data_IF_239009437939
#
_entry.id   IF_239009437939
#
_cell.length_a   1.000
_cell.length_b   1.000
_cell.length_c   1.000
_cell.angle_alpha   90.00
_cell.angle_beta   90.00
_cell.angle_gamma   90.00
#
_symmetry.space_group_name_H-M   'P 1'
#
loop_
_entity.id
_entity.type
_entity.pdbx_description
1 polymer ?
#
# COMPACT_ATOMS: atom_id res chain seq x y z
N UNK A 1 -17.82 52.10 -11.41
CA UNK A 1 -18.26 51.05 -11.94
C UNK A 1 -16.50 50.50 -11.82
N UNK A 2 -16.23 49.97 -10.90
CA UNK A 2 -15.18 48.79 -10.82
C UNK A 2 -15.67 47.48 -10.08
N UNK A 3 -15.19 47.10 -11.13
CA UNK A 3 -15.18 44.90 -11.07
C UNK A 3 -14.23 44.82 -9.99
N UNK A 4 -15.18 44.14 -9.05
CA UNK A 4 -14.62 42.82 -8.38
C UNK A 4 -15.65 41.66 -8.25
N UNK A 5 -15.28 40.87 -9.19
CA UNK A 5 -14.53 39.54 -8.53
C UNK A 5 -15.34 38.57 -8.55
N UNK A 6 -16.51 37.88 -9.13
CA UNK A 6 -17.02 36.73 -9.22
C UNK A 6 -16.12 35.75 -8.18
N UNK A 7 -16.07 35.43 -6.87
CA UNK A 7 -15.69 34.24 -6.15
C UNK A 7 -16.46 33.20 -7.04
N UNK A 8 -16.00 32.57 -7.97
CA UNK A 8 -16.45 31.16 -8.24
C UNK A 8 -15.89 30.13 -6.84
N UNK A 9 -16.76 30.15 -6.31
CA UNK A 9 -16.96 28.68 -5.04
C UNK A 9 -16.85 27.55 -6.27
N UNK A 10 -15.66 27.25 -7.10
CA UNK A 10 -15.28 26.06 -7.27
C UNK A 10 -15.38 25.25 -6.52
N UNK A 11 -16.09 24.54 -6.35
CA UNK A 11 -16.08 23.14 -5.01
C UNK A 11 -14.83 22.86 -5.14
N UNK A 12 -14.60 21.94 -3.92
CA UNK A 12 -13.31 21.01 -3.91
C UNK A 12 -13.19 19.84 -4.76
N UNK A 13 -11.78 20.52 -5.92
CA UNK A 13 -12.08 19.55 -6.91
C UNK A 13 -11.80 17.77 -6.75
N UNK A 14 -11.37 17.22 -7.58
CA UNK A 14 -11.82 15.76 -8.02
C UNK A 14 -10.88 15.12 -6.52
N UNK A 15 -9.40 15.26 -7.11
CA UNK A 15 -8.44 15.26 -6.24
C UNK A 15 -8.26 15.48 -4.77
N UNK A 16 -9.07 17.18 -4.69
CA UNK A 16 -8.68 17.14 -3.41
C UNK A 16 -10.52 16.02 -2.39
N UNK A 17 -10.90 15.98 -3.22
CA UNK A 17 -12.29 14.95 -2.59
C UNK A 17 -11.87 13.77 -2.38
N UNK A 18 -11.09 13.29 -3.53
CA UNK A 18 -10.54 11.73 -3.43
C UNK A 18 -9.06 12.11 -1.71
N UNK A 19 -8.34 12.58 -1.44
CA UNK A 19 -7.82 12.42 -0.37
C UNK A 19 -8.57 13.16 0.37
N UNK A 20 -9.59 13.78 0.64
CA UNK A 20 -10.61 13.65 2.00
C UNK A 20 -11.30 12.44 2.24
N UNK A 21 -11.41 12.06 1.39
CA UNK A 21 -12.52 10.90 1.70
C UNK A 21 -11.45 9.68 2.26
N UNK A 22 -10.13 9.57 1.71
CA UNK A 22 -9.58 8.92 2.31
C UNK A 22 -8.80 9.32 3.74
N UNK A 23 -8.74 10.47 3.88
CA UNK A 23 -8.75 11.22 5.14
C UNK A 23 -9.49 10.70 6.25
N UNK A 24 -11.41 10.91 6.04
CA UNK A 24 -12.31 10.44 6.87
C UNK A 24 -13.01 9.00 6.87
N UNK A 25 -12.21 7.80 6.16
CA UNK A 25 -12.50 7.11 5.85
C UNK A 25 -14.47 7.19 5.12
N UNK A 26 -14.70 7.99 4.13
CA UNK A 26 -15.85 8.18 3.32
C UNK A 26 -16.07 7.74 2.15
N UNK A 27 -16.40 6.75 2.18
CA UNK A 27 -17.09 5.47 1.01
C UNK A 27 -18.29 6.22 -0.17
N UNK A 28 -18.75 6.68 0.58
CA UNK A 28 -19.73 7.62 -0.25
C UNK A 28 -19.11 8.57 -0.53
N UNK A 29 -18.07 9.61 -0.38
CA UNK A 29 -17.47 10.30 -1.30
C UNK A 29 -16.42 9.54 -2.09
N UNK A 30 -15.98 8.43 -1.59
CA UNK A 30 -14.82 8.26 -2.37
C UNK A 30 -15.45 7.51 -4.02
N UNK A 31 -16.83 7.18 -3.47
CA UNK A 31 -17.87 6.35 -4.86
C UNK A 31 -18.45 7.90 -5.90
N UNK A 32 -18.51 8.93 -5.22
CA UNK A 32 -18.84 10.05 -5.96
C UNK A 32 -17.49 9.97 -7.19
N UNK A 33 -16.04 10.02 -6.47
CA UNK A 33 -15.66 10.36 -6.71
C UNK A 33 -14.87 9.17 -7.98
N UNK A 34 -15.10 8.31 -7.78
CA UNK A 34 -14.96 7.09 -8.86
C UNK A 34 -15.58 7.04 -9.39
N UNK A 35 -17.24 7.38 -9.61
CA UNK A 35 -17.74 7.52 -10.81
C UNK A 35 -17.47 8.25 -12.17
N UNK A 36 -16.86 9.49 -11.54
CA UNK A 36 -16.53 10.91 -12.43
C UNK A 36 -15.18 10.51 -13.00
N UNK A 37 -13.84 10.00 -12.37
CA UNK A 37 -12.50 9.66 -12.67
C UNK A 37 -12.09 8.54 -11.96
N UNK A 38 -12.43 7.02 -12.27
CA UNK A 38 -11.65 5.56 -11.82
C UNK A 38 -10.49 5.27 -12.42
N UNK A 39 -9.67 6.56 -13.49
CA UNK A 39 -8.61 5.55 -14.12
C UNK A 39 -7.61 5.62 -13.01
N UNK A 40 -6.77 4.41 -13.03
CA UNK A 40 -5.49 3.99 -12.65
C UNK A 40 -4.51 5.38 -12.70
N UNK A 41 -4.78 5.63 -13.75
CA UNK A 41 -4.06 7.70 -13.65
C UNK A 41 -4.09 8.57 -13.24
N UNK A 42 -5.41 8.69 -12.94
CA UNK A 42 -5.77 9.94 -11.78
C UNK A 42 -5.73 9.56 -10.93
N UNK A 43 -5.73 8.02 -10.15
CA UNK A 43 -5.70 7.71 -8.78
C UNK A 43 -3.86 8.02 -7.97
N UNK A 44 -3.71 7.09 -8.71
CA UNK A 44 -2.09 7.12 -9.31
C UNK A 44 -1.12 8.76 -9.21
N UNK A 45 -1.65 9.77 -9.66
CA UNK A 45 -1.27 11.27 -9.89
C UNK A 45 -1.33 11.82 -9.02
N UNK A 46 -3.00 11.49 -7.96
CA UNK A 46 -3.58 12.80 -7.33
C UNK A 46 -2.66 11.97 -5.92
N UNK A 47 -2.18 13.36 -5.21
CA UNK A 47 -1.34 13.83 -4.26
C UNK A 47 -2.11 14.73 -3.18
N UNK A 48 -1.79 14.78 -2.12
CA UNK A 48 -1.51 16.03 -1.23
C UNK A 48 -0.22 16.90 -1.54
N UNK A 49 -0.33 17.95 -0.82
CA UNK A 49 1.07 19.02 -0.48
C UNK A 49 1.77 18.31 -0.04
N UNK A 50 2.08 16.94 0.61
CA UNK A 50 3.44 16.33 0.97
C UNK A 50 3.60 15.66 0.07
N UNK A 51 2.94 14.98 -1.31
CA UNK A 51 2.83 14.20 -2.02
C UNK A 51 2.91 12.62 -1.44
N UNK A 52 1.35 12.85 -0.15
CA UNK A 52 0.64 11.92 -0.07
C UNK A 52 0.01 11.01 -1.18
N UNK A 53 -0.13 10.32 -1.81
CA UNK A 53 -1.69 9.71 -2.71
C UNK A 53 -2.65 9.31 -1.58
N UNK A 54 -3.62 8.69 -2.31
CA UNK A 54 -4.85 8.43 -1.37
C UNK A 54 -4.26 7.15 -0.56
N UNK A 55 -3.27 6.17 -1.28
CA UNK A 55 -3.32 4.83 -0.04
C UNK A 55 -2.20 5.21 1.17
N UNK A 56 -1.36 6.24 0.60
CA UNK A 56 -0.90 7.08 1.98
C UNK A 56 -1.63 7.29 3.03
N UNK A 57 -2.75 8.34 2.48
CA UNK A 57 -3.52 9.12 3.25
C UNK A 57 -4.20 7.88 4.28
N UNK A 58 -5.11 7.18 3.44
CA UNK A 58 -6.23 6.42 4.14
C UNK A 58 -4.79 5.33 4.96
N UNK A 59 -3.72 4.56 4.85
CA UNK A 59 -2.98 4.15 5.31
C UNK A 59 -2.43 4.70 7.38
N UNK A 60 -2.60 6.13 7.18
CA UNK A 60 -1.72 7.51 7.64
C UNK A 60 -3.50 7.11 8.96
N UNK A 61 -4.30 7.25 8.34
CA UNK A 61 -5.16 7.67 9.41
C UNK A 61 -6.36 5.94 9.60
N UNK A 62 -5.66 5.02 8.66
CA UNK A 62 -6.53 3.74 9.29
C UNK A 62 -7.82 3.43 9.02
N UNK A 63 -7.93 4.35 7.37
CA UNK A 63 -8.85 4.21 6.49
C UNK A 63 -9.42 3.25 5.68
N UNK A 64 -9.44 1.68 6.96
CA UNK A 64 -9.78 0.13 6.39
C UNK A 64 -10.46 0.37 4.27
N UNK A 65 -11.83 1.21 4.73
CA UNK A 65 -12.64 0.94 3.54
C UNK A 65 -12.42 1.15 2.92
N UNK A 66 -11.37 2.76 2.70
CA UNK A 66 -11.39 3.07 1.64
C UNK A 66 -10.16 2.62 0.94
N UNK A 67 -9.09 1.55 1.83
CA UNK A 67 -7.38 1.03 0.91
C UNK A 67 -8.37 0.01 0.41
N UNK A 68 -9.51 -0.89 1.28
CA UNK A 68 -10.19 -1.82 0.70
C UNK A 68 -10.49 -1.79 -1.24
N UNK A 69 -11.60 -0.79 -1.15
CA UNK A 69 -11.86 -0.35 -2.43
C UNK A 69 -10.89 0.17 -3.47
N UNK A 70 -10.22 0.85 -2.88
CA UNK A 70 -9.04 1.52 -4.01
C UNK A 70 -7.85 -0.09 -4.44
N UNK A 71 -7.78 -0.46 -3.49
CA UNK A 71 -6.53 -1.90 -3.47
C UNK A 71 -7.09 -2.49 -4.21
N UNK A 72 -8.45 -2.23 -4.77
CA UNK A 72 -9.47 -3.65 -6.06
C UNK A 72 -9.16 -3.05 -7.26
N UNK A 73 -9.04 -1.45 -7.34
CA UNK A 73 -9.02 -0.69 -8.71
C UNK A 73 -7.66 -1.19 -9.48
N UNK A 74 -8.12 -1.86 -10.94
CA UNK A 74 -6.88 -2.44 -11.72
C UNK A 74 -5.86 -0.90 -12.19
N UNK A 75 -4.57 -1.49 -12.20
CA UNK A 75 -3.69 -0.85 -12.30
C UNK A 75 -3.17 0.39 -11.47
N UNK A 76 -3.92 0.08 -10.16
CA UNK A 76 -3.06 0.99 -9.48
C UNK A 76 -1.68 0.93 -8.60
N UNK A 77 -1.04 1.43 -8.42
CA UNK A 77 0.24 1.37 -7.66
C UNK A 77 0.07 1.42 -6.63
N UNK A 78 0.85 0.47 -6.27
CA UNK A 78 0.65 -0.01 -4.75
C UNK A 78 1.58 0.21 -3.55
N UNK A 79 3.04 0.47 -4.22
CA UNK A 79 3.72 0.79 -3.50
C UNK A 79 4.58 2.61 -4.05
N UNK A 80 3.35 3.65 -3.57
CA UNK A 80 4.29 4.86 -4.99
C UNK A 80 5.22 5.35 -3.41
N UNK A 81 5.77 6.00 -3.53
CA UNK A 81 7.09 6.80 -2.78
C UNK A 81 6.42 8.22 -2.14
N UNK A 82 5.56 8.80 -1.13
CA UNK A 82 5.66 10.41 -0.71
C UNK A 82 6.76 11.16 -1.32
N UNK A 83 6.54 12.83 -1.77
CA UNK A 83 7.41 13.62 -1.86
C UNK A 83 8.85 13.82 -0.76
N UNK A 84 7.90 13.81 0.27
CA UNK A 84 8.83 14.58 1.68
C UNK A 84 10.20 13.44 2.11
N UNK A 85 8.98 12.33 2.35
CA UNK A 85 10.01 11.10 3.39
C UNK A 85 10.15 10.34 2.26
N UNK A 86 9.53 10.06 0.89
CA UNK A 86 9.74 9.24 -0.14
C UNK A 86 9.43 7.52 0.90
N UNK A 87 8.66 7.70 1.89
CA UNK A 87 7.69 6.58 2.62
C UNK A 87 6.53 5.86 1.76
N UNK A 88 6.43 4.85 1.76
CA UNK A 88 5.44 4.12 1.07
C UNK A 88 3.85 4.03 2.26
N UNK A 89 2.72 3.78 1.51
CA UNK A 89 1.85 3.52 2.12
C UNK A 89 1.66 2.91 3.25
N UNK A 90 2.32 1.76 3.29
CA UNK A 90 3.18 0.30 4.46
C UNK A 90 4.31 1.11 5.73
N UNK A 91 4.81 2.34 5.20
CA UNK A 91 5.72 2.95 6.34
C UNK A 91 4.62 3.85 7.36
N UNK A 92 3.61 4.31 6.57
CA UNK A 92 2.34 5.08 7.01
C UNK A 92 1.33 4.11 7.92
N UNK A 93 0.94 2.77 7.72
CA UNK A 93 0.43 1.87 8.61
C UNK A 93 1.36 1.54 9.56
N UNK A 94 2.99 1.46 9.61
CA UNK A 94 3.87 1.33 10.11
C UNK A 94 3.45 2.38 11.66
N UNK A 95 3.08 3.58 10.65
CA UNK A 95 3.59 4.64 11.91
C UNK A 95 2.09 4.74 12.20
N UNK A 96 0.86 4.46 12.13
CA UNK A 96 -0.52 4.33 12.57
C UNK A 96 -0.09 3.10 14.02
N UNK A 97 0.66 1.64 13.49
CA UNK A 97 0.66 1.02 14.92
C UNK A 97 1.31 1.11 15.90
N UNK A 98 1.93 2.33 15.89
CA UNK A 98 2.23 3.10 16.77
C UNK A 98 1.42 3.63 18.27
N UNK A 99 -0.13 4.14 17.30
CA UNK A 99 -0.77 5.09 18.24
C UNK A 99 -2.02 3.93 18.36
N UNK A 100 -2.16 3.08 16.97
CA UNK A 100 -3.11 2.22 17.02
C UNK A 100 -2.91 0.75 16.33
N UNK A 101 -2.13 -0.13 17.74
CA UNK A 101 -1.60 -1.22 17.21
C UNK A 101 -2.52 -2.44 16.45
N UNK A 102 -3.55 -2.34 16.75
CA UNK A 102 -4.35 -3.41 16.19
C UNK A 102 -4.94 -2.79 14.71
N UNK A 103 -5.39 -2.35 14.66
CA UNK A 103 -5.54 -1.15 13.21
C UNK A 103 -4.36 -0.94 12.61
N UNK A 104 -3.98 -0.70 12.79
CA UNK A 104 -2.14 -0.47 12.09
C UNK A 104 -1.22 -1.92 11.63
N UNK A 105 -1.93 -2.62 12.35
CA UNK A 105 -1.60 -4.59 11.67
C UNK A 105 -2.29 -4.45 10.42
N UNK A 106 -3.80 -4.60 11.13
CA UNK A 106 -5.07 -5.19 9.99
C UNK A 106 -4.85 -4.16 8.95
N UNK A 107 -4.23 -2.60 8.72
CA UNK A 107 -4.25 -2.23 7.55
C UNK A 107 -2.43 -2.42 6.92
N UNK A 108 -1.51 -2.75 7.54
CA UNK A 108 -0.26 -3.77 7.28
C UNK A 108 -0.46 -4.74 6.60
N UNK A 109 -1.58 -5.69 6.79
CA UNK A 109 -1.97 -6.44 6.59
C UNK A 109 -2.70 -6.60 4.74
N UNK A 110 -3.39 -5.88 5.26
CA UNK A 110 -4.36 -5.43 3.71
C UNK A 110 -3.47 -5.16 2.77
N UNK A 111 -2.45 -4.31 2.59
CA UNK A 111 -1.73 -3.68 1.99
C UNK A 111 -0.23 -5.23 1.58
N UNK A 112 -0.22 -5.78 2.63
CA UNK A 112 0.93 -6.87 1.85
C UNK A 112 0.20 -8.18 1.20
N UNK A 113 -1.56 -8.02 1.77
CA UNK A 113 -2.17 -8.89 0.57
C UNK A 113 -2.50 -8.24 -0.74
N UNK A 114 -2.54 -6.97 -0.65
CA UNK A 114 -2.63 -6.38 -2.44
C UNK A 114 -1.12 -6.34 -2.67
N UNK A 115 0.07 -6.96 -2.63
CA UNK A 115 1.39 -7.26 -2.71
C UNK A 115 2.19 -5.93 -3.08
N UNK A 116 1.97 -4.95 -1.81
CA UNK A 116 2.59 -3.96 -1.11
C UNK A 116 4.64 -4.66 -0.68
N UNK A 117 5.22 -4.30 -1.42
CA UNK A 117 6.94 -4.86 -1.33
C UNK A 117 7.19 -3.95 -0.02
N UNK A 118 6.93 -4.93 0.97
CA UNK A 118 7.95 -4.39 2.20
C UNK A 118 9.56 -4.13 2.42
N UNK A 119 10.11 -4.20 1.33
CA UNK A 119 11.46 -4.10 1.18
C UNK A 119 11.74 -2.62 0.78
N UNK A 120 10.76 -1.62 -0.07
CA UNK A 120 10.77 -0.84 -0.37
C UNK A 120 11.96 0.54 0.56
N UNK A 121 12.63 1.30 0.16
CA UNK A 121 13.50 1.79 1.22
C UNK A 121 12.68 3.44 1.30
N UNK A 122 12.29 4.25 2.16
CA UNK A 122 12.51 5.50 2.45
C UNK A 122 14.04 6.35 2.17
N UNK A 123 13.28 7.46 2.15
CA UNK A 123 14.55 8.87 1.92
C UNK A 123 15.48 8.03 2.88
N UNK A 124 15.48 8.13 4.04
CA UNK A 124 16.64 7.55 5.12
C UNK A 124 16.78 6.33 4.73
N UNK A 125 16.60 5.32 3.90
CA UNK A 125 17.04 4.35 3.52
C UNK A 125 16.62 2.90 4.46
N UNK A 126 15.71 3.20 5.36
CA UNK A 126 15.03 2.54 5.57
C UNK A 126 13.54 1.41 5.23
N UNK A 127 13.39 0.68 5.38
CA UNK A 127 12.41 -0.58 5.08
C UNK A 127 11.21 -0.39 6.20
N UNK A 128 9.67 -0.51 6.37
CA UNK A 128 8.72 -0.72 7.01
C UNK A 128 9.19 -1.55 8.11
N UNK A 129 9.91 -2.57 8.04
CA UNK A 129 10.54 -3.49 9.63
C UNK A 129 11.47 -2.77 10.32
N UNK A 130 12.47 -1.21 9.79
CA UNK A 130 13.34 -1.01 10.42
C UNK A 130 12.66 0.17 11.31
N UNK A 131 11.57 0.78 10.78
CA UNK A 131 10.44 1.83 11.81
C UNK A 131 9.44 1.39 12.33
N UNK A 132 9.59 -0.35 12.48
CA UNK A 132 8.31 -0.54 13.35
C UNK A 132 8.84 -0.79 15.15
N UNK A 133 8.46 -0.26 15.89
CA UNK A 133 8.35 -0.84 16.92
C UNK A 133 8.95 -1.96 17.71
N UNK A 134 10.17 -2.25 18.21
CA UNK A 134 10.30 -3.59 18.58
C UNK A 134 9.52 -4.63 19.36
N UNK A 135 8.96 -3.53 20.21
CA UNK A 135 7.49 -4.85 20.95
C UNK A 135 6.64 -4.99 19.95
N UNK A 136 6.33 -4.87 18.78
CA UNK A 136 4.89 -4.98 17.96
C UNK A 136 5.43 -6.31 17.28
N UNK A 137 5.78 -7.67 18.08
CA UNK A 137 6.07 -8.60 17.78
C UNK A 137 4.89 -9.15 16.12
N UNK A 138 3.67 -8.49 16.27
CA UNK A 138 2.68 -9.12 14.91
C UNK A 138 2.79 -8.36 14.23
N UNK A 139 3.19 -7.14 14.02
CA UNK A 139 3.69 -6.18 12.86
C UNK A 139 4.45 -6.03 12.61
N UNK A 140 5.89 -7.11 13.16
CA UNK A 140 6.82 -7.42 12.83
C UNK A 140 7.12 -8.43 11.76
N UNK A 141 6.42 -9.90 12.50
CA UNK A 141 6.38 -10.91 11.90
C UNK A 141 5.51 -10.58 10.34
N UNK A 142 4.51 -9.95 10.44
CA UNK A 142 3.53 -9.72 9.58
C UNK A 142 4.55 -8.75 8.08
N UNK A 143 5.52 -8.02 8.66
CA UNK A 143 6.14 -7.75 7.28
C UNK A 143 7.67 -8.71 7.32
N UNK A 144 8.18 -9.11 7.73
CA UNK A 144 8.79 -10.61 8.08
C UNK A 144 8.25 -11.54 7.06
N UNK A 145 7.45 -11.73 7.23
CA UNK A 145 6.76 -13.21 6.53
C UNK A 145 6.53 -12.47 5.09
N UNK A 146 5.71 -11.02 4.78
CA UNK A 146 5.84 -10.45 3.28
C UNK A 146 7.15 -10.96 2.67
N UNK A 147 8.33 -10.43 3.14
CA UNK A 147 9.46 -10.64 2.76
C UNK A 147 9.73 -11.89 2.37
N UNK A 148 9.38 -12.83 2.82
CA UNK A 148 9.40 -14.18 2.49
C UNK A 148 8.43 -14.97 1.03
N UNK A 149 7.38 -14.05 1.34
CA UNK A 149 6.63 -14.23 0.54
C UNK A 149 6.83 -14.08 -1.12
N UNK A 150 7.73 -12.44 -1.29
CA UNK A 150 8.33 -11.91 -2.29
C UNK A 150 9.40 -12.40 -2.73
N UNK A 151 10.34 -13.44 -1.68
CA UNK A 151 11.74 -13.80 -2.62
C UNK A 151 10.74 -15.44 -2.70
N UNK A 152 10.17 -16.13 -2.16
CA UNK A 152 9.83 -17.35 -2.94
C UNK A 152 8.91 -17.44 -3.85
N UNK A 153 8.10 -16.29 -3.82
CA UNK A 153 7.33 -15.93 -5.66
C UNK A 153 8.34 -16.15 -6.84
N UNK A 154 9.74 -16.26 -6.26
CA UNK A 154 11.05 -16.23 -7.76
C UNK A 154 11.40 -17.15 -7.71
N UNK A 155 11.16 -18.26 -6.59
CA UNK A 155 11.66 -19.75 -6.72
C UNK A 155 10.77 -21.11 -6.49
N UNK A 156 10.16 -20.59 -7.61
CA UNK A 156 9.65 -21.91 -8.23
C UNK A 156 10.02 -21.93 -9.63
N UNK A 157 11.19 -23.02 -9.31
CA UNK A 157 12.12 -23.82 -10.06
C UNK A 157 11.12 -24.80 -11.09
N UNK A 158 11.00 -24.82 -12.12
CA UNK A 158 10.06 -25.58 -13.00
C UNK A 158 10.31 -27.26 -12.64
N UNK A 159 9.53 -27.67 -11.97
CA UNK A 159 9.41 -29.31 -11.65
C UNK A 159 9.07 -30.30 -12.52
N UNK A 160 9.82 -29.53 -13.75
CA UNK A 160 10.00 -30.67 -15.11
C UNK A 160 11.05 -31.57 -15.27
N UNK A 161 12.31 -31.18 -14.35
CA UNK A 161 13.61 -31.63 -14.71
C UNK A 161 13.89 -33.06 -13.22
N UNK A 162 12.65 -33.69 -13.19
CA UNK A 162 12.99 -35.22 -12.29
C UNK A 162 12.40 -36.29 -12.83
N UNK A 163 13.12 -36.59 -14.32
CA UNK A 163 13.03 -38.01 -14.73
C UNK A 163 14.46 -38.57 -15.01
N UNK A 164 14.13 -39.48 -14.36
CA UNK A 164 15.33 -40.18 -15.17
C UNK A 164 17.04 -40.12 -14.39
N UNK A 165 17.52 -41.31 -13.15
CA UNK A 165 17.29 -42.65 -13.52
C UNK A 165 18.03 -43.11 -12.10
N UNK A 166 16.98 -43.86 -11.90
CA UNK A 166 17.51 -44.94 -10.75
C UNK A 166 17.96 -46.02 -11.32
N UNK A 167 19.22 -46.20 -11.82
CA UNK A 167 19.56 -47.58 -11.82
C UNK A 167 20.35 -48.07 -10.43
N UNK A 168 19.83 -49.35 -10.21
CA UNK A 168 19.72 -50.47 -9.56
C UNK A 168 20.97 -51.17 -9.26
N UNK A 169 21.62 -50.85 -7.98
CA UNK A 169 22.24 -51.62 -7.61
C UNK A 169 21.59 -53.15 -6.99
N UNK A 170 22.06 -54.12 -7.06
CA UNK A 170 21.45 -55.38 -6.90
C UNK A 170 23.05 -56.43 -6.09
N UNK A 171 22.81 -56.32 -5.19
CA UNK A 171 23.61 -57.40 -4.28
C UNK A 171 24.99 -58.23 -4.66
N UNK A 172 25.89 -58.00 -3.43
CA UNK A 172 26.61 -59.33 -3.62
C UNK A 172 26.89 -60.53 -3.40
N UNK A 173 26.97 -61.44 -3.81
CA UNK A 173 27.68 -62.86 -3.16
C UNK A 173 28.33 -63.81 -4.02
#
# INVERSE_FOLDING_TARGET
MASTGDNHDDGASPSELLIEAARRNNTDLLSEVLLKNSTAEFLNNTCDALGNTALHVAAQYGSYDILDVLLDQEGLEVDPVNKIEGDTPLHKAVFLAREHQELGLEVAELLLDAGADPRVRNKQKMKPLDVTDPRDTKLRKALVNGEYTMTAGNDLVDENDLEDDAGSEGESE
#
